data_IF_633460578661
#
_entry.id   IF_633460578661
#
_cell.length_a   1.000
_cell.length_b   1.000
_cell.length_c   1.000
_cell.angle_alpha   90.00
_cell.angle_beta   90.00
_cell.angle_gamma   90.00
#
_symmetry.space_group_name_H-M   'P 1'
#
loop_
_entity.id
_entity.type
_entity.pdbx_description
1 polymer ?
#
# COMPACT_ATOMS: atom_id res chain seq x y z
N UNK A 1 6.02 14.15 -9.23
CA UNK A 1 5.93 13.14 -7.49
C UNK A 1 6.59 11.90 -7.83
N UNK A 2 7.39 11.75 -6.75
CA UNK A 2 7.56 10.60 -6.06
C UNK A 2 6.04 9.14 -5.24
N UNK A 3 6.39 8.24 -5.55
CA UNK A 3 5.46 7.12 -5.07
C UNK A 3 5.51 6.96 -3.34
N UNK A 4 6.48 7.32 -2.80
CA UNK A 4 6.48 7.68 -1.56
C UNK A 4 6.05 9.12 -1.07
N UNK A 5 5.69 10.30 -1.71
CA UNK A 5 4.45 11.11 -1.40
C UNK A 5 3.11 10.78 -1.90
N UNK A 6 3.46 10.03 -2.63
CA UNK A 6 1.96 9.42 -2.89
C UNK A 6 1.44 8.90 -2.22
N UNK A 7 2.30 7.56 -1.39
CA UNK A 7 1.62 6.64 0.19
C UNK A 7 1.58 8.01 1.26
N UNK A 8 2.58 9.15 1.75
CA UNK A 8 2.40 9.66 2.44
C UNK A 8 0.90 11.10 2.24
N UNK A 9 0.39 10.78 1.74
CA UNK A 9 -0.98 11.83 1.30
C UNK A 9 -2.08 10.96 0.95
N UNK A 10 -2.01 9.40 0.95
CA UNK A 10 -2.91 8.67 0.66
C UNK A 10 -3.79 8.68 1.74
N UNK A 11 -5.47 8.61 1.56
CA UNK A 11 -6.14 8.24 2.24
C UNK A 11 -5.56 6.87 3.22
N UNK A 12 -6.45 6.55 4.55
CA UNK A 12 -6.15 5.74 5.79
C UNK A 12 -7.46 4.71 5.64
N UNK A 13 -6.95 3.54 5.17
CA UNK A 13 -8.48 2.33 5.35
C UNK A 13 -8.68 2.31 7.12
N UNK A 14 -9.88 2.71 7.42
CA UNK A 14 -10.37 2.72 9.13
C UNK A 14 -10.08 0.81 9.02
N UNK A 15 -10.67 0.49 8.60
CA UNK A 15 -10.53 -1.18 8.56
C UNK A 15 -9.52 -2.21 8.83
N UNK A 16 -8.29 -1.02 8.00
CA UNK A 16 -6.47 -2.01 7.64
C UNK A 16 -6.08 -1.54 8.97
N UNK A 17 -6.44 -0.87 10.20
CA UNK A 17 -5.45 -0.71 10.82
C UNK A 17 -4.80 1.08 10.36
N UNK A 18 -5.49 1.81 9.73
CA UNK A 18 -4.67 2.98 9.35
C UNK A 18 -3.87 2.81 7.89
N UNK A 19 -3.95 1.39 7.18
CA UNK A 19 -3.12 1.74 6.62
C UNK A 19 -3.41 2.08 5.57
N UNK A 20 -2.61 2.88 4.34
CA UNK A 20 -2.68 3.51 3.20
C UNK A 20 -3.39 2.79 2.01
N UNK A 21 -4.10 3.89 1.72
CA UNK A 21 -5.17 2.85 0.56
C UNK A 21 -4.88 3.77 -0.89
N UNK A 22 -4.38 2.95 -1.36
CA UNK A 22 -3.78 3.55 -3.03
C UNK A 22 -4.64 3.24 -3.60
N UNK A 23 -4.49 3.43 -5.00
CA UNK A 23 -5.03 3.35 -6.47
C UNK A 23 -3.63 2.27 -6.65
N UNK A 24 -4.21 1.30 -7.68
CA UNK A 24 -3.72 -0.13 -7.81
C UNK A 24 -2.05 0.56 -8.37
N UNK A 25 -1.92 1.11 -9.69
CA UNK A 25 -0.98 1.70 -10.37
C UNK A 25 0.34 1.93 -9.21
N UNK A 26 0.00 2.93 -8.23
CA UNK A 26 0.71 3.60 -7.15
C UNK A 26 1.11 2.26 -6.27
N UNK A 27 0.19 1.63 -5.48
CA UNK A 27 0.50 0.56 -4.86
C UNK A 27 1.19 -0.35 -5.35
N UNK A 28 1.82 -0.55 -6.78
CA UNK A 28 2.41 -1.64 -7.77
C UNK A 28 3.79 -0.72 -7.54
N UNK A 29 4.01 0.51 -8.43
CA UNK A 29 4.86 1.35 -8.55
C UNK A 29 5.89 1.41 -6.86
N UNK A 30 5.52 1.40 -5.98
CA UNK A 30 5.97 1.38 -4.73
C UNK A 30 6.82 0.18 -4.47
N UNK A 31 5.64 -0.98 -4.51
CA UNK A 31 6.33 -2.41 -4.77
C UNK A 31 6.96 -2.74 -5.56
N UNK A 32 7.24 -2.35 -7.00
CA UNK A 32 8.61 -2.16 -7.69
C UNK A 32 9.67 -1.44 -7.37
N UNK A 33 9.79 -0.29 -6.64
CA UNK A 33 10.34 0.75 -6.05
C UNK A 33 11.31 0.31 -5.54
N UNK A 34 10.66 -0.71 -4.62
CA UNK A 34 10.93 -1.03 -3.10
C UNK A 34 12.00 -1.93 -3.53
N UNK A 35 12.15 -2.85 -4.62
CA UNK A 35 12.96 -3.63 -5.10
C UNK A 35 12.75 -5.50 -3.78
N UNK A 36 11.33 -5.54 -3.94
CA UNK A 36 11.09 -6.82 -3.20
C UNK A 36 10.83 -6.73 -1.65
N UNK A 37 10.78 -5.72 -1.23
CA UNK A 37 10.71 -5.16 0.40
C UNK A 37 9.29 -4.97 0.86
N UNK A 38 8.16 -4.48 -0.22
CA UNK A 38 7.29 -3.88 -0.51
C UNK A 38 6.30 -5.19 -0.87
N UNK A 39 4.99 -5.46 -0.63
CA UNK A 39 4.19 -6.06 -1.65
C UNK A 39 2.80 -5.26 -1.55
N UNK A 40 2.22 -5.07 -2.84
CA UNK A 40 1.09 -4.81 -3.19
C UNK A 40 -0.24 -5.87 -3.00
N UNK A 41 -1.20 -5.21 -1.99
CA UNK A 41 -2.72 -6.20 -1.66
C UNK A 41 -3.80 -5.69 -2.35
N UNK A 42 -4.64 -6.27 -2.50
CA UNK A 42 -6.02 -5.06 -2.79
C UNK A 42 -6.66 -4.82 -1.56
N UNK A 43 -7.49 -4.07 -1.28
CA UNK A 43 -7.85 -3.97 0.29
C UNK A 43 -9.30 -4.98 0.53
N UNK A 44 -9.63 -6.08 1.21
CA UNK A 44 -10.72 -6.57 1.23
C UNK A 44 -12.04 -5.36 1.98
N UNK A 45 -11.96 -4.54 2.00
CA UNK A 45 -13.15 -3.66 2.54
C UNK A 45 -13.37 -2.36 1.07
N UNK A 46 -12.54 -2.32 0.43
CA UNK A 46 -12.54 -1.44 -0.62
C UNK A 46 -12.37 -2.09 -1.68
N UNK A 47 -12.96 -2.07 -2.49
CA UNK A 47 -12.96 -2.75 -4.44
C UNK A 47 -11.62 -2.36 -4.86
N UNK A 48 -11.86 -0.92 -4.77
CA UNK A 48 -11.14 -0.07 -5.56
C UNK A 48 -9.01 0.21 -5.37
N UNK A 49 -9.36 0.23 -4.12
CA UNK A 49 -8.41 0.62 -2.91
C UNK A 49 -7.41 -0.93 -2.63
N UNK A 50 -5.71 -0.39 -2.87
CA UNK A 50 -4.77 -0.75 -2.31
C UNK A 50 -3.84 -0.72 -1.47
N UNK A 51 -3.47 -1.52 -0.69
CA UNK A 51 -2.44 -1.49 0.40
C UNK A 51 -0.84 -2.03 -0.09
N UNK A 52 0.01 -1.15 0.46
CA UNK A 52 1.30 -1.74 0.72
C UNK A 52 1.84 -2.12 1.87
N UNK A 53 2.20 -3.16 1.80
CA UNK A 53 2.98 -3.75 3.28
C UNK A 53 4.14 -4.53 2.72
N UNK A 54 5.13 -4.08 4.33
CA UNK A 54 6.35 -5.10 4.19
C UNK A 54 6.12 -6.77 4.40
N UNK A 55 6.18 -8.13 3.43
CA UNK A 55 6.10 -9.08 4.53
C UNK A 55 6.66 -9.67 5.85
N UNK A 56 8.19 -8.97 5.79
CA UNK A 56 8.87 -9.39 6.36
C UNK A 56 8.51 -8.91 7.54
N UNK A 57 8.10 -7.99 7.78
CA UNK A 57 7.47 -7.02 9.27
C UNK A 57 6.16 -7.70 9.45
N UNK A 58 5.47 -8.36 8.63
CA UNK A 58 4.24 -8.63 8.85
C UNK A 58 3.95 -10.41 9.96
N UNK A 59 5.20 -10.88 10.22
CA UNK A 59 5.23 -11.94 10.72
C UNK A 59 4.86 -12.02 12.47
N UNK A 60 3.75 -12.33 12.95
CA UNK A 60 3.24 -12.42 13.74
C UNK A 60 3.46 -14.03 14.30
#
# INVERSE_FOLDING_TARGET
MTAAHVYSQAPRCAHCDGRALLVKEAAQALAEESLGKLTASQCPNDDEGWHVHAPALDRK
#
